data_IF_680275802130
#
_entry.id   IF_680275802130
#
_cell.length_a   1.000
_cell.length_b   1.000
_cell.length_c   1.000
_cell.angle_alpha   90.00
_cell.angle_beta   90.00
_cell.angle_gamma   90.00
#
_symmetry.space_group_name_H-M   'P 1'
#
loop_
_entity.id
_entity.type
_entity.pdbx_description
1 polymer ?
#
# COMPACT_ATOMS: atom_id res chain seq x y z
N UNK A 1 20.29 -18.04 -21.94
CA UNK A 1 20.12 -18.81 -20.40
C UNK A 1 18.86 -17.93 -20.06
N UNK A 2 17.86 -19.23 -20.15
CA UNK A 2 16.45 -19.47 -19.58
C UNK A 2 16.34 -18.95 -18.09
N UNK A 3 16.36 -17.86 -18.09
CA UNK A 3 15.98 -17.57 -16.49
C UNK A 3 15.08 -17.94 -16.19
N UNK A 4 15.75 -19.17 -14.88
CA UNK A 4 14.80 -19.69 -14.05
C UNK A 4 13.45 -19.10 -13.12
N UNK A 5 12.17 -19.79 -13.57
CA UNK A 5 11.24 -19.16 -12.88
C UNK A 5 11.35 -18.74 -11.59
N UNK A 6 11.32 -17.55 -11.60
CA UNK A 6 11.34 -17.72 -9.12
C UNK A 6 9.79 -18.31 -9.17
N UNK A 7 10.25 -19.46 -8.34
CA UNK A 7 9.13 -20.30 -7.74
C UNK A 7 8.53 -19.28 -6.22
N UNK A 8 9.42 -18.94 -5.87
CA UNK A 8 8.82 -18.14 -4.66
C UNK A 8 7.95 -17.01 -4.68
N UNK A 9 7.97 -16.05 -6.39
CA UNK A 9 7.08 -14.85 -6.44
C UNK A 9 5.77 -15.47 -7.25
N UNK A 10 6.17 -16.65 -8.00
CA UNK A 10 4.96 -17.45 -8.30
C UNK A 10 3.76 -17.90 -7.30
N UNK A 11 4.38 -18.52 -5.78
CA UNK A 11 3.65 -19.02 -4.67
C UNK A 11 3.04 -17.56 -3.89
N UNK A 12 3.62 -16.12 -4.15
CA UNK A 12 3.31 -14.84 -3.47
C UNK A 12 1.94 -14.54 -4.70
N UNK A 13 2.50 -14.40 -5.69
CA UNK A 13 1.05 -14.34 -7.17
C UNK A 13 -0.32 -15.03 -7.25
N UNK A 14 0.10 -16.88 -6.83
CA UNK A 14 -0.44 -17.72 -6.18
C UNK A 14 -1.80 -17.27 -5.20
N UNK A 15 -0.99 -17.18 -4.39
CA UNK A 15 -1.43 -16.84 -3.00
C UNK A 15 -2.42 -15.04 -3.02
N UNK A 16 -2.00 -14.06 -3.71
CA UNK A 16 -2.80 -13.34 -4.18
C UNK A 16 -3.93 -13.43 -4.92
N UNK A 17 -3.87 -13.91 -6.26
CA UNK A 17 -5.21 -14.87 -6.40
C UNK A 17 -6.26 -15.20 -5.77
N UNK A 18 -5.71 -16.06 -4.87
CA UNK A 18 -6.26 -16.88 -4.20
C UNK A 18 -7.05 -15.37 -2.78
N UNK A 19 -6.43 -14.72 -2.82
CA UNK A 19 -6.96 -13.38 -1.61
C UNK A 19 -8.30 -12.62 -2.23
N UNK A 20 -7.75 -12.62 -3.61
CA UNK A 20 -8.89 -11.55 -4.60
C UNK A 20 -9.83 -12.59 -5.40
N UNK A 21 -9.67 -13.91 -5.35
CA UNK A 21 -10.71 -14.95 -5.59
C UNK A 21 -12.15 -14.44 -5.76
N UNK A 22 -12.52 -13.87 -4.44
CA UNK A 22 -13.58 -13.97 -4.33
C UNK A 22 -14.49 -12.91 -4.93
N UNK A 23 -13.56 -11.65 -5.69
CA UNK A 23 -14.71 -11.34 -6.21
C UNK A 23 -14.55 -11.53 -8.10
N UNK A 24 -14.04 -12.10 -8.29
CA UNK A 24 -14.02 -13.27 -9.58
C UNK A 24 -15.14 -14.45 -9.28
N UNK A 25 -15.53 -14.88 -8.44
CA UNK A 25 -16.43 -16.22 -8.00
C UNK A 25 -18.20 -15.28 -8.57
N UNK A 26 -18.42 -14.00 -8.38
CA UNK A 26 -19.72 -13.38 -8.54
C UNK A 26 -19.49 -11.84 -9.63
N UNK A 27 -20.63 -12.05 -10.38
CA UNK A 27 -20.74 -11.15 -11.82
C UNK A 27 -20.90 -9.24 -10.85
N UNK A 28 -21.02 -8.97 -9.38
CA UNK A 28 -21.18 -8.29 -9.29
C UNK A 28 -19.94 -7.69 -8.30
N UNK A 29 -19.85 -7.01 -7.93
CA UNK A 29 -18.97 -6.46 -6.77
C UNK A 29 -19.57 -6.63 -5.41
N UNK A 30 -18.82 -6.32 -3.98
CA UNK A 30 -19.58 -6.59 -2.72
C UNK A 30 -20.12 -5.02 -2.93
N UNK A 31 -21.61 -5.13 -2.03
CA UNK A 31 -21.94 -3.59 -1.11
C UNK A 31 -21.34 -3.22 0.00
N UNK A 32 -19.97 -2.53 -0.68
CA UNK A 32 -19.30 -1.42 0.21
C UNK A 32 -19.66 -0.20 0.10
N UNK A 33 -19.10 0.49 1.34
CA UNK A 33 -19.40 2.07 1.71
C UNK A 33 -18.81 2.49 0.20
N UNK A 34 -18.08 2.42 -0.81
CA UNK A 34 -17.87 3.40 -1.63
C UNK A 34 -17.52 2.55 -2.65
N UNK A 35 -18.24 1.21 -2.96
CA UNK A 35 -17.77 0.41 -4.15
C UNK A 35 -18.91 0.87 -5.43
N UNK A 36 -19.79 1.01 -5.26
CA UNK A 36 -21.21 1.71 -6.38
C UNK A 36 -20.41 3.45 -6.72
N UNK A 37 -19.90 4.28 -5.96
CA UNK A 37 -19.36 5.37 -6.61
C UNK A 37 -17.90 5.03 -7.32
N UNK A 38 -17.00 4.35 -7.09
CA UNK A 38 -16.13 4.06 -8.28
C UNK A 38 -16.60 3.11 -9.14
N UNK A 39 -17.51 2.55 -9.71
CA UNK A 39 -17.44 1.96 -10.71
C UNK A 39 -18.73 3.08 -11.46
N UNK A 40 -19.37 4.03 -11.31
CA UNK A 40 -20.20 4.90 -11.85
C UNK A 40 -18.88 6.17 -12.71
N UNK A 41 -17.60 6.41 -11.30
CA UNK A 41 -16.75 7.23 -11.85
C UNK A 41 -15.73 6.41 -12.90
N UNK A 42 -15.78 4.93 -12.90
CA UNK A 42 -14.99 4.17 -14.09
C UNK A 42 -15.99 4.15 -15.50
N UNK A 43 -16.94 3.98 -15.33
CA UNK A 43 -18.36 4.48 -16.67
C UNK A 43 -18.22 5.69 -17.01
N UNK A 44 -18.16 6.63 -16.34
CA UNK A 44 -17.53 8.25 -16.33
C UNK A 44 -16.42 8.04 -17.30
N UNK A 45 -15.18 7.80 -17.06
CA UNK A 45 -14.31 7.89 -18.04
C UNK A 45 -14.20 6.74 -19.29
N UNK A 46 -14.72 6.12 -18.91
CA UNK A 46 -15.16 4.64 -20.02
C UNK A 46 -15.79 5.67 -21.59
N UNK A 47 -16.82 6.20 -20.67
CA UNK A 47 -17.93 7.52 -21.88
C UNK A 47 -17.09 7.97 -22.59
N UNK A 48 -16.65 9.11 -21.67
CA UNK A 48 -15.46 10.42 -22.03
C UNK A 48 -14.58 10.34 -22.98
N UNK A 49 -13.96 8.45 -22.94
CA UNK A 49 -12.95 7.80 -24.01
C UNK A 49 -13.29 7.43 -25.01
N UNK A 50 -14.76 6.89 -24.99
CA UNK A 50 -15.42 6.85 -26.04
C UNK A 50 -15.88 8.29 -27.22
N UNK A 51 -15.93 9.06 -26.21
CA UNK A 51 -16.37 10.29 -26.89
C UNK A 51 -14.59 11.42 -27.88
N UNK A 52 -14.07 10.52 -27.08
CA UNK A 52 -12.87 11.19 -27.51
C UNK A 52 -11.53 11.84 -26.75
N UNK A 53 -12.18 11.91 -25.59
CA UNK A 53 -11.70 12.61 -24.57
C UNK A 53 -10.84 11.90 -23.40
N UNK A 54 -9.91 11.66 -24.06
CA UNK A 54 -9.01 11.03 -22.95
C UNK A 54 -8.20 11.12 -21.76
N UNK A 55 -8.45 12.13 -21.21
CA UNK A 55 -8.19 12.49 -19.93
C UNK A 55 -9.57 13.46 -19.27
N UNK A 56 -10.74 13.04 -19.06
CA UNK A 56 -11.56 13.61 -18.77
C UNK A 56 -11.38 14.35 -17.14
N UNK A 57 -11.61 15.47 -16.82
CA UNK A 57 -11.76 16.72 -16.16
C UNK A 57 -12.92 16.54 -15.27
N UNK A 58 -13.97 16.49 -16.25
CA UNK A 58 -15.49 16.40 -15.66
C UNK A 58 -16.14 15.60 -15.87
N UNK A 59 -17.36 14.80 -15.29
CA UNK A 59 -18.51 13.86 -15.12
C UNK A 59 -19.45 14.48 -15.63
N UNK A 60 -20.19 14.42 -17.07
CA UNK A 60 -21.38 14.94 -17.27
C UNK A 60 -22.40 14.51 -16.79
N UNK A 61 -22.15 13.72 -16.70
CA UNK A 61 -24.06 12.79 -15.88
C UNK A 61 -23.56 12.87 -14.37
N UNK A 62 -23.35 13.49 -13.54
CA UNK A 62 -22.89 13.14 -12.19
C UNK A 62 -23.48 14.34 -12.07
N UNK A 63 -24.03 14.47 -10.60
CA UNK A 63 -24.93 15.74 -9.89
C UNK A 63 -26.59 15.93 -10.53
N UNK A 64 -27.23 14.70 -10.97
CA UNK A 64 -28.24 14.89 -11.74
C UNK A 64 -28.51 15.68 -13.03
N UNK A 65 -27.31 14.67 -13.73
CA UNK A 65 -26.89 15.77 -14.85
C UNK A 65 -26.48 16.96 -15.57
N UNK A 66 -25.90 17.64 -14.18
CA UNK A 66 -25.83 18.89 -13.91
C UNK A 66 -24.19 18.77 -13.97
N UNK A 67 -23.33 17.88 -13.86
CA UNK A 67 -21.73 17.46 -14.43
C UNK A 67 -21.11 18.05 -13.06
N UNK A 68 -19.96 17.17 -12.67
CA UNK A 68 -19.67 17.00 -11.60
C UNK A 68 -17.78 17.09 -11.95
N UNK A 69 -16.85 18.53 -11.49
CA UNK A 69 -15.45 18.48 -11.51
C UNK A 69 -14.52 17.31 -11.14
N UNK A 70 -14.92 16.40 -10.75
CA UNK A 70 -14.75 15.30 -9.90
C UNK A 70 -13.26 14.71 -10.36
N UNK A 71 -12.56 14.78 -11.41
CA UNK A 71 -11.47 14.12 -11.94
C UNK A 71 -10.34 14.96 -11.71
N UNK A 72 -10.71 16.26 -11.93
CA UNK A 72 -9.64 17.49 -11.61
C UNK A 72 -9.96 17.27 -9.71
N UNK A 73 -9.68 16.66 -9.30
CA UNK A 73 -9.84 16.75 -7.35
C UNK A 73 -9.30 15.28 -6.85
N UNK A 74 -10.11 14.47 -7.79
CA UNK A 74 -10.21 13.16 -6.78
C UNK A 74 -8.94 12.03 -8.10
N UNK A 75 -8.08 11.26 -7.63
CA UNK A 75 -7.18 10.67 -8.59
C UNK A 75 -7.96 9.79 -9.30
N UNK A 76 -7.27 10.27 -10.53
CA UNK A 76 -7.73 9.51 -11.77
C UNK A 76 -7.75 7.77 -12.39
N UNK A 77 -6.20 7.15 -11.65
CA UNK A 77 -5.52 6.29 -12.20
C UNK A 77 -6.47 4.84 -12.31
N UNK A 78 -7.27 4.49 -10.83
CA UNK A 78 -7.48 3.23 -10.73
C UNK A 78 -9.08 3.44 -12.05
N UNK A 79 -9.88 4.64 -12.50
CA UNK A 79 -10.79 4.54 -13.13
C UNK A 79 -10.86 4.52 -14.75
N UNK A 80 -9.14 5.05 -15.10
CA UNK A 80 -8.80 5.28 -16.32
C UNK A 80 -8.28 3.73 -16.57
N UNK A 81 -7.59 2.86 -16.06
CA UNK A 81 -7.08 0.93 -16.17
C UNK A 81 -8.34 0.26 -15.89
N UNK A 82 -9.68 0.75 -15.17
CA UNK A 82 -10.80 -0.54 -15.20
C UNK A 82 -11.42 0.32 -16.48
N UNK A 83 -11.54 1.65 -16.71
CA UNK A 83 -12.36 2.19 -18.36
C UNK A 83 -11.49 1.19 -19.19
N UNK A 84 -9.83 1.27 -19.56
CA UNK A 84 -9.08 0.71 -20.29
C UNK A 84 -9.39 -0.70 -20.16
N UNK A 85 -9.60 -1.33 -18.97
CA UNK A 85 -9.94 -2.95 -19.71
C UNK A 85 -11.40 -3.16 -20.07
N UNK A 86 -11.97 -2.60 -19.46
CA UNK A 86 -13.28 -2.45 -19.83
C UNK A 86 -13.57 -2.63 -21.47
N UNK A 87 -12.76 -1.68 -22.18
CA UNK A 87 -12.51 -1.32 -23.36
C UNK A 87 -12.41 -1.81 -24.28
N UNK A 88 -11.07 -2.55 -24.18
CA UNK A 88 -10.22 -3.67 -24.74
C UNK A 88 -10.74 -5.08 -24.54
N UNK A 89 -11.35 -5.40 -23.35
CA UNK A 89 -11.81 -6.57 -23.31
C UNK A 89 -13.47 -6.84 -23.86
N UNK A 90 -14.13 -5.87 -23.45
CA UNK A 90 -15.73 -5.72 -23.66
C UNK A 90 -16.38 -6.61 -22.46
N UNK A 91 -15.48 -6.31 -21.22
CA UNK A 91 -16.31 -7.36 -20.38
C UNK A 91 -16.99 -6.34 -19.53
N UNK A 92 -17.28 -5.11 -19.49
CA UNK A 92 -17.69 -4.21 -18.73
C UNK A 92 -16.86 -3.33 -17.69
N UNK A 93 -17.05 -2.18 -17.16
CA UNK A 93 -16.36 -1.35 -16.00
C UNK A 93 -15.91 -2.07 -15.05
N UNK A 94 -17.43 -3.13 -14.04
CA UNK A 94 -17.97 -3.78 -13.05
C UNK A 94 -16.14 -4.83 -13.58
N UNK A 95 -16.21 -5.69 -14.45
CA UNK A 95 -14.64 -6.50 -14.87
C UNK A 95 -13.96 -5.16 -14.44
N UNK A 96 -13.71 -4.65 -15.33
CA UNK A 96 -12.40 -3.64 -15.07
C UNK A 96 -12.35 -2.93 -13.62
N UNK A 97 -13.27 -2.55 -12.81
CA UNK A 97 -12.66 -2.42 -11.65
C UNK A 97 -12.13 -3.86 -10.61
N UNK A 98 -12.52 -4.76 -11.11
CA UNK A 98 -11.83 -6.30 -10.74
C UNK A 98 -10.58 -5.95 -10.96
N UNK A 99 -10.86 -6.18 -12.48
CA UNK A 99 -9.21 -5.74 -12.73
C UNK A 99 -8.11 -4.98 -12.00
N UNK A 100 -8.66 -4.01 -11.84
CA UNK A 100 -7.84 -2.96 -10.43
C UNK A 100 -7.34 -3.87 -9.54
N UNK A 101 -8.59 -4.20 -8.67
CA UNK A 101 -8.22 -5.15 -7.41
C UNK A 101 -7.58 -5.98 -7.39
N UNK A 102 -7.23 -6.74 -8.51
CA UNK A 102 -6.21 -7.63 -8.87
C UNK A 102 -4.93 -7.53 -9.06
N UNK A 103 -4.74 -6.23 -10.13
CA UNK A 103 -3.67 -5.57 -10.13
C UNK A 103 -3.10 -4.90 -8.72
N UNK A 104 -3.61 -4.81 -7.71
CA UNK A 104 -3.30 -4.25 -6.41
C UNK A 104 -2.61 -5.27 -5.53
N UNK A 105 -3.02 -6.37 -5.73
CA UNK A 105 -3.61 -7.98 -4.62
C UNK A 105 -1.58 -7.84 -5.63
N UNK A 106 -1.37 -7.97 -7.26
CA UNK A 106 -0.01 -8.19 -7.23
C UNK A 106 0.81 -7.43 -7.28
N UNK A 107 0.19 -6.18 -7.31
CA UNK A 107 1.65 -4.77 -7.07
C UNK A 107 1.92 -5.48 -5.42
N UNK A 108 1.31 -5.43 -4.62
CA UNK A 108 1.04 -4.85 -3.62
C UNK A 108 1.85 -6.73 -2.81
N UNK A 109 1.50 -7.69 -3.00
CA UNK A 109 2.33 -9.02 -3.00
C UNK A 109 3.78 -9.51 -3.59
N UNK A 110 3.65 -9.37 -4.97
CA UNK A 110 4.92 -9.21 -5.98
C UNK A 110 5.77 -8.12 -5.20
N UNK A 111 5.28 -6.02 -5.29
CA UNK A 111 6.24 -5.59 -5.08
C UNK A 111 7.10 -6.13 -3.37
N UNK A 112 5.71 -6.43 -1.60
CA UNK A 112 6.57 -7.01 -1.31
C UNK A 112 8.04 -7.91 -1.35
N UNK A 113 7.83 -9.04 -1.93
CA UNK A 113 8.30 -9.86 -2.26
C UNK A 113 9.84 -9.93 -3.07
N UNK A 114 9.99 -8.48 -3.76
CA UNK A 114 11.03 -7.89 -4.22
C UNK A 114 11.62 -7.07 -3.36
N UNK A 115 11.26 -6.48 -2.72
CA UNK A 115 11.26 -6.09 -1.47
C UNK A 115 12.08 -6.71 -0.48
N UNK A 116 12.03 -7.29 0.23
CA UNK A 116 12.46 -8.16 0.65
C UNK A 116 13.18 -9.27 0.65
N UNK A 117 13.18 -9.86 -0.57
CA UNK A 117 14.23 -10.63 -1.58
C UNK A 117 15.51 -10.29 -1.55
N UNK A 118 15.09 -8.70 -1.88
CA UNK A 118 16.67 -8.08 -2.21
C UNK A 118 17.27 -7.94 -0.75
N UNK A 119 16.83 -7.96 0.30
CA UNK A 119 17.59 -7.59 1.77
C UNK A 119 18.11 -8.80 2.21
N UNK A 120 16.80 -9.92 2.44
CA UNK A 120 17.11 -10.88 3.21
C UNK A 120 17.09 -12.05 2.67
N UNK A 121 16.51 -12.39 1.45
CA UNK A 121 16.58 -13.94 0.96
C UNK A 121 14.81 -14.17 0.11
N UNK A 122 14.66 -15.21 -0.24
CA UNK A 122 13.61 -15.99 -0.58
C UNK A 122 12.68 -16.46 0.34
N UNK A 123 13.28 -17.38 1.65
CA UNK A 123 12.23 -17.72 2.22
C UNK A 123 11.67 -16.55 3.10
N UNK A 124 12.15 -15.31 3.51
CA UNK A 124 11.50 -14.37 3.85
C UNK A 124 10.97 -13.29 3.29
N UNK A 125 11.07 -13.33 1.81
CA UNK A 125 10.25 -12.51 1.01
C UNK A 125 8.36 -13.48 0.73
N UNK A 126 9.03 -14.78 0.79
CA UNK A 126 7.74 -15.62 0.65
C UNK A 126 6.52 -15.25 1.50
N UNK A 127 6.96 -15.36 2.73
CA UNK A 127 6.58 -15.21 4.23
C UNK A 127 6.07 -13.73 4.26
N UNK A 128 6.48 -13.27 3.99
CA UNK A 128 6.55 -11.67 3.73
C UNK A 128 5.37 -11.51 2.73
N UNK A 129 5.52 -11.90 1.81
CA UNK A 129 4.53 -11.31 0.53
C UNK A 129 3.29 -12.11 0.89
N UNK A 130 3.33 -13.44 1.18
CA UNK A 130 1.59 -13.34 1.69
C UNK A 130 0.94 -13.19 2.87
N UNK A 131 1.92 -12.72 3.84
CA UNK A 131 1.58 -11.78 5.11
C UNK A 131 0.77 -10.48 4.23
N UNK A 132 1.06 -10.25 3.68
CA UNK A 132 0.79 -8.74 2.88
C UNK A 132 -0.42 -9.42 2.15
N UNK A 133 -1.06 -10.52 1.35
CA UNK A 133 -1.96 -10.34 0.65
C UNK A 133 -2.73 -11.07 1.68
N UNK A 134 -2.43 -11.64 2.59
CA UNK A 134 -3.61 -11.74 3.66
C UNK A 134 -3.29 -11.41 4.87
N UNK A 135 -3.22 -9.68 5.01
CA UNK A 135 -3.64 -9.21 6.05
C UNK A 135 -4.83 -8.75 6.17
N UNK A 136 -5.68 -8.38 6.75
CA UNK A 136 -6.83 -7.97 6.88
C UNK A 136 -7.52 -7.02 6.39
N UNK A 137 -6.90 -6.18 6.64
CA UNK A 137 -6.76 -4.65 5.34
C UNK A 137 -6.83 -4.83 4.13
N UNK A 138 -5.80 -5.62 3.74
CA UNK A 138 -5.28 -5.72 2.75
C UNK A 138 -6.51 -6.66 1.40
N UNK A 139 -6.51 -7.78 2.64
CA UNK A 139 -7.66 -8.80 2.14
C UNK A 139 -9.19 -8.14 2.23
N UNK A 140 -9.67 -7.59 3.01
CA UNK A 140 -10.89 -7.49 2.80
C UNK A 140 -11.76 -6.08 3.67
N UNK A 141 -11.34 -5.35 4.82
CA UNK A 141 -11.12 -4.21 4.79
C UNK A 141 -11.44 -3.11 3.66
N UNK A 142 -10.37 -2.73 3.08
CA UNK A 142 -10.42 -1.47 2.41
C UNK A 142 -11.26 -2.36 0.68
N UNK A 143 -10.94 -3.36 0.11
CA UNK A 143 -11.31 -3.67 -1.20
C UNK A 143 -12.86 -4.39 -0.81
N UNK A 144 -13.18 -5.04 -0.04
CA UNK A 144 -14.77 -6.14 0.49
C UNK A 144 -15.31 -4.59 1.62
N UNK A 145 -15.06 -4.49 2.34
CA UNK A 145 -15.83 -3.68 3.45
C UNK A 145 -15.91 -1.75 3.13
N UNK A 146 -14.85 -1.50 2.58
CA UNK A 146 -15.04 -0.57 2.12
C UNK A 146 -15.45 -0.13 0.64
N UNK A 147 -14.45 -1.00 0.14
CA UNK A 147 -14.94 -0.78 -1.75
C UNK A 147 -14.60 0.19 -2.60
N UNK A 148 -12.71 0.66 -1.42
CA UNK A 148 -12.10 1.62 -1.99
C UNK A 148 -11.32 1.09 -2.58
N UNK A 149 -11.40 1.38 -4.15
CA UNK A 149 -10.77 0.90 -5.27
C UNK A 149 -9.70 1.68 -5.77
N UNK A 150 -9.49 2.77 -5.67
CA UNK A 150 -8.27 3.63 -5.47
C UNK A 150 -7.33 3.80 -4.42
N UNK A 151 -7.92 4.06 -3.07
CA UNK A 151 -6.99 3.68 -1.85
C UNK A 151 -6.37 1.93 -1.72
N UNK A 152 -6.99 1.15 -2.51
CA UNK A 152 -6.87 -0.09 -2.57
C UNK A 152 -5.45 -0.29 -3.60
N UNK A 153 -5.79 0.37 -4.85
CA UNK A 153 -4.74 0.21 -5.59
C UNK A 153 -3.08 0.91 -5.09
N UNK A 154 -3.46 1.87 -4.74
CA UNK A 154 -2.45 2.90 -4.19
C UNK A 154 -1.70 2.27 -2.97
N UNK A 155 -2.37 1.54 -2.40
CA UNK A 155 -1.27 0.42 -1.32
C UNK A 155 -1.21 -0.42 -1.89
N UNK A 156 -1.22 -1.14 -2.72
CA UNK A 156 -1.17 -2.16 -3.61
C UNK A 156 0.25 -1.32 -4.51
N UNK A 157 0.55 -0.32 -4.96
CA UNK A 157 1.43 0.33 -5.60
C UNK A 157 2.76 0.81 -4.45
N UNK A 158 2.42 0.53 -3.20
CA UNK A 158 3.29 1.47 -2.44
C UNK A 158 4.57 0.50 -1.91
N UNK A 159 4.69 -1.06 -2.03
CA UNK A 159 5.66 -1.61 -1.92
C UNK A 159 6.45 -1.73 -3.59
N UNK A 160 5.88 -1.70 -3.94
CA UNK A 160 6.96 -1.21 -5.56
C UNK A 160 7.37 0.42 -5.47
N UNK A 161 7.23 0.93 -4.92
CA UNK A 161 7.25 2.37 -4.87
C UNK A 161 9.13 2.30 -3.61
N UNK A 162 8.84 0.99 -2.71
CA UNK A 162 9.72 0.95 -2.11
C UNK A 162 11.14 0.01 -2.42
N UNK A 163 10.60 -1.15 -3.05
CA UNK A 163 11.73 -1.57 -3.48
C UNK A 163 12.34 -1.02 -4.97
N UNK A 164 11.53 -0.18 -5.44
CA UNK A 164 12.46 1.05 -6.83
C UNK A 164 13.17 1.57 -5.89
N UNK A 165 12.72 2.55 -5.03
CA UNK A 165 14.11 3.41 -4.30
C UNK A 165 14.77 2.58 -3.43
N UNK A 166 14.81 1.25 -3.23
CA UNK A 166 15.33 0.62 -2.21
C UNK A 166 16.95 -0.04 -3.28
N UNK A 167 16.33 -0.33 -4.73
CA UNK A 167 17.18 -0.23 -5.68
C UNK A 167 18.41 0.67 -6.21
N UNK A 168 17.12 1.77 -6.14
CA UNK A 168 17.96 2.96 -7.23
C UNK A 168 19.03 3.49 -5.85
N UNK A 169 19.06 3.73 -4.23
CA UNK A 169 19.74 3.62 -3.39
C UNK A 169 20.87 2.40 -3.67
N UNK A 170 21.06 1.28 -3.59
CA UNK A 170 21.69 0.51 -3.81
C UNK A 170 22.65 0.58 -5.15
N UNK A 171 22.09 0.46 -6.56
CA UNK A 171 22.62 0.78 -8.01
C UNK A 171 22.77 2.01 -8.09
N UNK A 172 22.33 3.18 -7.88
CA UNK A 172 22.49 4.46 -8.24
C UNK A 172 21.78 4.70 -9.74
N UNK A 173 22.20 5.25 -10.70
CA UNK A 173 21.52 5.36 -11.93
C UNK A 173 21.88 4.40 -13.02
N UNK A 174 20.00 4.04 -13.09
CA UNK A 174 19.77 2.83 -14.10
C UNK A 174 17.89 2.97 -14.27
N UNK A 175 17.77 1.13 -15.04
CA UNK A 175 16.39 1.66 -14.71
C UNK A 175 15.65 1.73 -13.52
N UNK A 176 16.05 1.60 -12.75
CA UNK A 176 15.25 1.74 -11.47
C UNK A 176 14.75 3.49 -11.07
N UNK A 177 15.61 3.93 -11.93
CA UNK A 177 15.24 5.39 -11.32
C UNK A 177 14.02 6.13 -12.20
N UNK A 178 13.79 5.12 -13.74
CA UNK A 178 12.82 5.25 -14.31
C UNK A 178 11.40 4.34 -13.43
N UNK A 179 11.62 3.26 -12.95
CA UNK A 179 10.41 2.42 -12.17
C UNK A 179 10.41 3.15 -10.67
N UNK A 180 11.39 3.66 -9.91
CA UNK A 180 10.82 4.66 -9.22
C UNK A 180 9.84 6.07 -9.76
N UNK A 181 10.45 6.67 -10.31
CA UNK A 181 9.61 7.98 -10.83
C UNK A 181 7.93 7.73 -11.35
N UNK A 182 8.11 6.06 -11.92
CA UNK A 182 6.73 5.72 -12.13
C UNK A 182 5.63 5.26 -11.34
N UNK A 183 6.34 4.69 -10.27
CA UNK A 183 5.57 3.89 -8.89
C UNK A 183 5.31 5.62 -7.95
N UNK A 184 6.04 5.97 -8.19
CA UNK A 184 5.76 7.96 -7.47
C UNK A 184 4.59 8.58 -8.30
N UNK A 185 4.71 8.38 -9.63
CA UNK A 185 3.76 9.42 -10.47
C UNK A 185 2.35 8.67 -9.94
N UNK A 186 2.47 7.25 -10.12
CA UNK A 186 1.10 6.25 -9.95
C UNK A 186 0.49 6.08 -8.80
N UNK A 187 1.30 6.79 -7.42
CA UNK A 187 0.77 6.89 -6.09
C UNK A 187 -0.22 8.12 -6.10
N UNK A 188 0.90 9.29 -6.41
CA UNK A 188 0.07 10.30 -6.66
C UNK A 188 -1.86 10.00 -7.52
N UNK A 189 -1.69 9.83 -8.64
CA UNK A 189 -2.62 9.24 -9.81
C UNK A 189 -3.74 8.38 -9.06
N UNK A 190 -3.23 7.44 -8.06
CA UNK A 190 -4.46 7.10 -7.81
C UNK A 190 -4.63 7.07 -6.20
N UNK A 191 -4.01 7.65 -5.09
CA UNK A 191 -4.61 8.31 -4.15
C UNK A 191 -3.68 8.80 -3.16
N UNK A 192 -3.82 10.64 -3.39
CA UNK A 192 -2.72 11.16 -3.28
C UNK A 192 -2.49 10.78 -1.19
N UNK A 193 -3.58 10.85 -0.61
CA UNK A 193 -3.26 11.02 0.59
C UNK A 193 -2.70 9.75 1.09
N UNK A 194 -2.93 8.43 0.26
CA UNK A 194 -1.83 7.07 0.41
C UNK A 194 -0.96 7.29 0.10
N UNK A 195 -0.42 8.34 -0.87
CA UNK A 195 0.82 8.98 -1.46
C UNK A 195 1.60 9.74 -0.25
N UNK A 196 0.97 10.34 0.08
CA UNK A 196 1.71 11.80 1.09
C UNK A 196 2.03 10.31 2.46
N UNK A 197 1.48 9.37 2.71
CA UNK A 197 1.65 8.34 4.25
C UNK A 197 2.97 7.57 3.57
N UNK A 198 2.57 7.05 2.34
CA UNK A 198 4.25 6.08 1.64
C UNK A 198 5.04 7.14 1.18
N UNK A 199 5.14 8.39 1.02
CA UNK A 199 6.50 9.30 0.65
C UNK A 199 6.69 9.39 2.47
N UNK A 200 6.31 10.02 2.82
CA UNK A 200 6.57 9.94 4.48
C UNK A 200 7.74 8.79 4.83
N UNK A 201 7.11 7.85 4.89
CA UNK A 201 7.82 6.74 5.52
C UNK A 201 8.91 6.01 4.39
N UNK A 202 8.80 6.13 2.97
CA UNK A 202 9.84 6.31 2.30
C UNK A 202 11.11 7.25 2.34
N UNK A 203 11.03 8.73 2.88
CA UNK A 203 11.86 9.37 3.37
C UNK A 203 12.19 9.33 5.05
N UNK A 204 11.49 8.27 5.55
CA UNK A 204 11.90 8.01 6.74
C UNK A 204 13.10 6.61 6.30
N UNK A 205 12.74 5.96 5.99
CA UNK A 205 13.25 4.70 4.98
C UNK A 205 15.02 5.12 4.48
N UNK A 206 14.69 5.89 3.88
CA UNK A 206 15.49 6.78 2.98
C UNK A 206 16.60 7.11 3.89
N UNK A 207 16.34 8.24 4.67
CA UNK A 207 17.48 8.67 5.88
C UNK A 207 17.40 7.43 6.94
N UNK A 208 16.82 7.19 7.01
CA UNK A 208 17.47 5.73 8.33
C UNK A 208 18.53 5.17 7.41
N UNK A 209 18.39 4.52 5.83
CA UNK A 209 19.54 3.86 5.26
C UNK A 209 20.77 5.00 5.03
N UNK A 210 20.63 6.26 4.98
CA UNK A 210 22.20 6.60 4.32
C UNK A 210 22.32 7.35 5.76
N UNK A 211 21.88 7.83 6.72
CA UNK A 211 22.52 8.36 8.13
C UNK A 211 22.28 7.24 9.26
N UNK A 212 21.84 6.73 9.34
CA UNK A 212 21.37 5.16 10.96
C UNK A 212 22.06 4.14 10.59
N UNK A 213 22.07 3.54 9.04
CA UNK A 213 22.40 2.54 8.83
C UNK A 213 24.17 2.16 9.05
N UNK A 214 24.78 3.45 8.39
CA UNK A 214 26.34 3.24 8.73
C UNK A 214 27.19 3.86 10.43
N UNK A 215 26.33 3.99 11.05
CA UNK A 215 26.24 4.70 12.61
C UNK A 215 26.07 3.47 13.46
N UNK A 216 25.34 2.08 12.69
CA UNK A 216 25.15 0.78 13.17
C UNK A 216 26.20 -0.31 12.44
N UNK A 217 26.82 0.12 11.98
CA UNK A 217 27.96 -0.69 11.16
C UNK A 217 27.61 -1.37 10.18
N UNK A 218 26.33 -0.90 9.32
CA UNK A 218 25.88 -1.74 8.46
C UNK A 218 26.96 -0.98 6.97
N UNK A 219 27.04 -1.83 5.75
CA UNK A 219 27.67 -0.94 4.98
C UNK A 219 27.45 0.16 3.40
N UNK A 220 27.39 0.84 3.97
CA UNK A 220 27.40 1.79 2.96
C UNK A 220 27.14 1.50 1.39
N UNK A 221 26.26 1.51 0.80
CA UNK A 221 26.31 1.34 -1.08
C UNK A 221 27.45 1.34 -1.51
N UNK A 222 28.19 0.29 -2.65
CA UNK A 222 28.53 0.93 -3.62
C UNK A 222 28.50 2.05 -4.44
N UNK A 223 29.50 3.14 -4.62
CA UNK A 223 29.14 4.35 -5.75
C UNK A 223 29.04 5.58 -5.24
N UNK A 224 29.63 5.48 -4.26
CA UNK A 224 29.34 6.94 -3.68
C UNK A 224 28.23 7.49 -3.23
N UNK A 225 28.24 8.27 -2.24
CA UNK A 225 26.46 8.59 -1.61
C UNK A 225 25.94 9.84 -2.38
N UNK A 226 26.69 10.68 -3.13
CA UNK A 226 26.60 11.83 -3.58
C UNK A 226 25.71 10.86 -5.31
N UNK A 227 26.25 10.15 -5.65
CA UNK A 227 25.21 9.28 -7.13
C UNK A 227 24.10 9.05 -6.73
N UNK A 228 24.01 8.50 -5.65
CA UNK A 228 22.76 7.50 -5.07
C UNK A 228 21.43 8.69 -4.77
N UNK A 229 22.19 9.88 -3.93
CA UNK A 229 21.23 11.08 -3.90
C UNK A 229 21.05 11.84 -4.94
N UNK A 230 21.68 11.94 -6.15
CA UNK A 230 21.24 12.58 -7.09
C UNK A 230 20.16 11.49 -8.22
N UNK A 231 20.20 10.22 -7.75
CA UNK A 231 19.62 9.07 -8.66
C UNK A 231 18.44 9.23 -8.03
N UNK A 232 17.99 9.49 -7.07
CA UNK A 232 16.92 9.32 -5.68
C UNK A 232 16.22 10.90 -6.47
N UNK A 233 17.13 12.29 -6.41
CA UNK A 233 16.31 13.24 -6.60
C UNK A 233 15.94 13.37 -7.55
N UNK A 234 16.07 12.65 -8.72
CA UNK A 234 16.05 12.55 -10.17
C UNK A 234 14.77 11.68 -10.55
N UNK A 235 14.68 10.81 -9.31
CA UNK A 235 13.60 10.01 -9.12
C UNK A 235 11.94 10.29 -8.81
N UNK A 236 12.40 11.41 -7.74
CA UNK A 236 11.57 12.56 -6.75
C UNK A 236 10.83 13.34 -8.47
N UNK A 237 12.24 14.17 -8.34
CA UNK A 237 11.91 14.99 -9.65
C UNK A 237 10.94 14.55 -10.94
N UNK A 238 11.27 13.32 -11.51
CA UNK A 238 10.54 12.87 -12.73
C UNK A 238 9.45 12.73 -12.18
N UNK A 239 9.11 11.94 -10.91
CA UNK A 239 7.88 11.36 -10.56
C UNK A 239 6.65 12.90 -10.03
N UNK A 240 7.33 13.80 -9.51
CA UNK A 240 6.33 14.74 -9.44
C UNK A 240 6.25 15.21 -10.66
N UNK A 241 6.73 15.54 -11.45
CA UNK A 241 6.58 16.09 -12.96
C UNK A 241 5.90 15.58 -13.64
N UNK A 242 5.82 14.04 -13.79
CA UNK A 242 4.91 13.43 -14.66
C UNK A 242 3.62 13.29 -14.11
N UNK A 243 3.31 13.43 -12.83
CA UNK A 243 2.15 13.42 -11.97
C UNK A 243 1.43 15.04 -11.85
N UNK A 244 2.38 16.13 -12.09
CA UNK A 244 1.78 17.38 -12.45
C UNK A 244 0.25 17.95 -13.23
N UNK A 245 0.61 16.98 -14.45
CA UNK A 245 -0.87 17.11 -14.86
C UNK A 245 -2.30 16.82 -14.15
N UNK A 246 -2.13 16.35 -12.79
CA UNK A 246 -3.14 15.93 -11.80
C UNK A 246 -3.07 17.18 -10.79
N UNK A 247 -1.49 17.08 -10.15
CA UNK A 247 -1.89 17.74 -8.42
C UNK A 247 -1.64 19.07 -8.75
N UNK A 248 -1.37 19.41 -9.91
CA UNK A 248 -0.60 21.43 -10.22
C UNK A 248 -1.88 21.89 -10.52
N UNK A 249 -3.20 21.40 -11.44
CA UNK A 249 -4.60 22.14 -11.76
C UNK A 249 -4.77 21.83 -10.16
N UNK A 250 -5.29 20.68 -10.07
CA UNK A 250 -6.00 20.31 -8.28
C UNK A 250 -5.18 21.58 -7.38
N UNK A 251 -4.37 21.87 -7.12
CA UNK A 251 -3.60 22.77 -6.44
C UNK A 251 -3.94 24.23 -6.38
N UNK A 252 -3.59 24.62 -7.94
CA UNK A 252 -4.38 25.86 -8.36
C UNK A 252 -5.77 26.19 -8.37
N UNK A 253 -6.76 25.48 -8.56
CA UNK A 253 -7.86 25.31 -9.00
C UNK A 253 -8.53 25.08 -7.15
N UNK A 254 -7.87 24.63 -6.12
CA UNK A 254 -8.18 24.29 -4.75
C UNK A 254 -9.23 25.57 -4.29
N UNK A 255 -9.61 26.66 -4.70
CA UNK A 255 -10.68 27.86 -4.14
C UNK A 255 -12.04 27.15 -4.47
N UNK A 256 -12.02 26.93 -5.92
CA UNK A 256 -13.33 26.58 -6.59
C UNK A 256 -14.24 25.59 -6.28
N UNK A 257 -13.49 24.72 -5.15
CA UNK A 257 -14.23 24.14 -4.16
C UNK A 257 -14.05 24.08 -2.91
N UNK A 258 -15.31 23.57 -2.16
CA UNK A 258 -15.42 23.72 -0.87
C UNK A 258 -14.38 23.26 -0.02
N UNK A 259 -13.37 23.35 0.57
CA UNK A 259 -12.38 22.42 1.57
C UNK A 259 -12.50 22.31 2.99
N UNK A 260 -14.14 23.21 3.26
CA UNK A 260 -14.20 23.82 4.72
C UNK A 260 -14.98 22.45 5.29
N UNK A 261 -15.63 21.25 4.69
CA UNK A 261 -15.77 20.21 5.75
C UNK A 261 -14.66 19.00 5.89
N UNK A 262 -13.19 19.80 5.28
CA UNK A 262 -12.50 18.54 6.06
C UNK A 262 -12.02 19.13 7.88
N UNK A 263 -12.19 18.30 8.13
CA UNK A 263 -12.16 18.08 10.23
C UNK A 263 -13.36 18.83 10.63
N UNK A 264 -14.92 18.35 9.80
CA UNK A 264 -15.74 18.86 10.61
C UNK A 264 -16.83 17.85 10.26
N UNK A 265 -17.32 17.42 11.35
CA UNK A 265 -18.44 16.36 11.58
C UNK A 265 -18.13 14.72 11.40
N UNK A 266 -18.12 14.35 10.62
CA UNK A 266 -17.78 12.93 9.97
C UNK A 266 -16.44 13.11 9.31
N UNK A 267 -15.95 13.62 8.80
CA UNK A 267 -14.56 14.06 8.50
C UNK A 267 -13.82 14.54 9.32
N UNK A 268 -14.55 14.75 10.92
CA UNK A 268 -13.24 15.01 12.17
C UNK A 268 -12.50 14.11 12.80
N UNK A 269 -11.20 14.19 12.33
CA UNK A 269 -10.13 12.66 12.68
C UNK A 269 -10.31 12.55 14.13
N UNK A 270 -10.86 13.83 15.26
CA UNK A 270 -10.99 13.67 16.62
C UNK A 270 -11.72 11.87 16.37
N UNK A 271 -12.83 12.17 16.09
CA UNK A 271 -13.99 11.15 16.10
C UNK A 271 -13.52 9.55 15.90
N UNK A 272 -12.29 9.27 14.98
CA UNK A 272 -11.78 7.88 14.55
C UNK A 272 -10.53 7.47 14.73
N UNK A 273 -9.86 8.20 16.23
CA UNK A 273 -9.15 7.12 16.64
C UNK A 273 -8.82 5.90 16.86
N UNK A 274 -8.47 4.88 16.78
CA UNK A 274 -8.43 3.31 17.23
C UNK A 274 -7.77 3.21 18.18
N UNK A 275 -8.68 2.37 19.24
CA UNK A 275 -7.85 1.54 20.33
C UNK A 275 -6.98 0.80 20.13
N UNK A 276 -5.74 0.83 20.88
CA UNK A 276 -4.58 -0.26 20.33
C UNK A 276 -5.14 -1.60 20.82
N UNK A 277 -6.17 -1.56 21.14
CA UNK A 277 -6.80 -3.37 21.51
C UNK A 277 -7.27 -3.64 20.57
N UNK A 278 -7.98 -2.83 19.68
CA UNK A 278 -8.70 -3.26 18.20
C UNK A 278 -7.75 -3.59 17.19
N UNK A 279 -6.43 -2.92 17.05
CA UNK A 279 -5.46 -3.11 16.18
C UNK A 279 -4.85 -4.51 16.66
N UNK A 280 -4.96 -5.13 17.00
CA UNK A 280 -4.40 -6.45 17.93
C UNK A 280 -5.18 -7.44 18.00
N UNK A 281 -6.92 -7.12 18.27
CA UNK A 281 -7.69 -7.88 18.06
C UNK A 281 -7.92 -9.25 16.91
N UNK A 282 -8.47 -10.05 16.77
CA UNK A 282 -8.79 -11.00 15.90
C UNK A 282 -9.86 -9.62 14.49
N UNK A 283 -9.37 -9.95 13.44
CA UNK A 283 -10.64 -9.43 12.40
C UNK A 283 -11.95 -10.20 12.58
N UNK A 284 -12.65 -9.14 12.25
CA UNK A 284 -14.41 -9.64 12.12
C UNK A 284 -14.69 -9.52 10.29
N UNK A 285 -15.40 -10.06 10.06
CA UNK A 285 -16.51 -9.97 9.20
C UNK A 285 -17.10 -9.47 9.31
N UNK A 286 -17.40 -8.11 8.36
CA UNK A 286 -17.93 -6.70 8.05
C UNK A 286 -19.05 -7.57 7.43
N UNK A 287 -20.00 -7.09 8.21
CA UNK A 287 -22.17 -7.40 7.21
C UNK A 287 -22.07 -5.53 6.27
N UNK A 288 -21.87 -5.90 4.88
CA UNK A 288 -21.58 -4.56 4.34
C UNK A 288 -23.02 -4.41 3.87
N UNK A 289 -24.14 -5.21 4.31
CA UNK A 289 -25.48 -4.86 3.64
C UNK A 289 -26.10 -4.36 5.34
N UNK A 290 -25.58 -4.57 6.42
CA UNK A 290 -26.16 -3.64 7.15
C UNK A 290 -26.46 -1.96 7.57
N UNK A 291 -27.16 -1.70 7.93
CA UNK A 291 -27.58 -0.44 7.85
C UNK A 291 -26.47 0.57 8.44
N UNK A 292 -26.05 0.02 9.56
CA UNK A 292 -24.68 0.72 10.22
C UNK A 292 -23.73 0.03 10.45
N UNK A 293 -22.81 -0.57 9.07
CA UNK A 293 -21.91 -1.71 9.43
C UNK A 293 -20.80 -1.42 10.29
N UNK A 294 -20.37 -2.85 10.86
CA UNK A 294 -19.31 -2.45 12.24
C UNK A 294 -17.98 -2.83 11.24
N UNK A 295 -16.72 -1.86 11.09
CA UNK A 295 -15.69 -2.17 10.62
C UNK A 295 -14.50 -2.20 12.21
N UNK A 296 -13.66 -3.32 12.08
CA UNK A 296 -12.38 -3.68 13.03
C UNK A 296 -11.37 -3.41 12.37
N UNK A 297 -10.62 -2.29 12.80
CA UNK A 297 -9.31 -1.99 12.04
C UNK A 297 -8.19 -2.93 12.60
N UNK A 298 -7.80 -4.17 12.20
CA UNK A 298 -7.13 -5.40 12.99
C UNK A 298 -6.13 -5.25 11.61
N UNK A 299 -4.69 -5.30 12.53
CA UNK A 299 -3.32 -5.90 12.00
C UNK A 299 -3.23 -7.32 11.81
N UNK A 300 -4.13 -8.36 11.86
CA UNK A 300 -4.63 -9.85 11.84
C UNK A 300 -3.52 -10.11 13.01
N UNK A 301 -3.94 -11.09 13.59
CA UNK A 301 -3.26 -11.89 14.83
C UNK A 301 -2.07 -12.70 14.18
N UNK A 302 -2.23 -13.80 13.55
CA UNK A 302 -1.19 -14.27 13.01
C UNK A 302 0.21 -13.47 12.42
N UNK A 303 -0.45 -12.35 11.46
CA UNK A 303 0.93 -10.97 11.15
C UNK A 303 1.49 -10.65 12.32
N UNK A 304 0.65 -10.48 13.52
CA UNK A 304 1.35 -9.65 14.82
C UNK A 304 1.95 -10.58 15.34
N UNK A 305 1.88 -11.97 15.49
CA UNK A 305 2.51 -12.73 15.92
C UNK A 305 3.71 -13.51 15.17
N UNK A 306 3.57 -13.41 14.24
CA UNK A 306 5.10 -13.59 13.50
C UNK A 306 5.32 -12.20 13.17
N UNK A 307 5.13 -11.23 13.18
CA UNK A 307 6.27 -9.72 13.43
C UNK A 307 6.72 -9.66 14.78
N UNK A 308 6.18 -9.80 15.90
CA UNK A 308 7.06 -9.89 17.26
C UNK A 308 8.11 -11.35 16.94
N UNK A 309 7.74 -12.07 16.62
CA UNK A 309 8.75 -12.87 16.61
C UNK A 309 10.15 -12.39 15.78
N UNK A 310 9.49 -11.67 14.38
CA UNK A 310 10.40 -11.19 13.95
C UNK A 310 11.18 -10.12 14.39
N UNK A 311 10.46 -9.34 15.24
CA UNK A 311 11.28 -8.09 15.89
C UNK A 311 12.16 -8.70 17.03
N UNK A 312 12.31 -9.67 17.35
CA UNK A 312 13.21 -9.88 18.50
C UNK A 312 14.51 -10.37 17.68
N UNK A 313 14.00 -10.07 16.19
CA UNK A 313 15.70 -10.17 15.42
C UNK A 313 16.72 -9.23 15.95
N UNK A 314 16.10 -8.36 16.61
CA UNK A 314 17.10 -7.32 17.11
C UNK A 314 17.77 -7.66 17.78
N UNK A 315 17.68 -8.52 18.86
CA UNK A 315 18.98 -8.52 19.74
C UNK A 315 19.64 -10.16 19.10
N UNK A 316 19.95 -10.28 18.13
CA UNK A 316 20.48 -10.81 17.37
C UNK A 316 21.73 -10.17 16.61
N UNK A 317 23.22 -9.68 17.04
CA UNK A 317 24.33 -9.59 16.75
C UNK A 317 24.78 -9.87 15.22
N UNK A 318 24.50 -11.52 14.81
CA UNK A 318 24.65 -11.79 13.43
C UNK A 318 23.56 -11.39 12.40
N UNK A 319 22.49 -10.75 12.54
CA UNK A 319 21.31 -10.08 11.90
C UNK A 319 21.46 -9.05 11.80
N UNK A 320 20.95 -8.51 10.60
CA UNK A 320 20.65 -7.12 9.94
C UNK A 320 19.73 -5.97 11.29
N UNK A 321 20.50 -5.82 12.31
CA UNK A 321 19.48 -4.89 13.14
C UNK A 321 18.97 -3.77 12.93
N UNK A 322 19.43 -3.07 12.07
CA UNK A 322 19.28 -1.57 11.48
C UNK A 322 17.83 -1.86 10.62
N UNK A 323 17.75 -2.81 9.91
CA UNK A 323 16.31 -3.26 9.41
C UNK A 323 15.33 -3.60 10.42
N UNK A 324 15.60 -4.43 11.14
CA UNK A 324 14.77 -4.48 12.42
C UNK A 324 13.81 -3.61 12.87
N UNK A 325 15.05 -2.44 13.37
CA UNK A 325 15.04 -1.41 14.03
C UNK A 325 14.11 -0.70 13.31
N UNK A 326 14.18 -0.13 12.19
CA UNK A 326 13.67 0.78 10.89
C UNK A 326 11.92 0.33 11.22
N UNK A 327 11.82 -1.20 10.71
CA UNK A 327 10.37 -1.48 10.29
C UNK A 327 10.01 -1.20 12.03
N UNK A 328 10.15 -2.19 13.03
CA UNK A 328 9.41 -2.08 14.54
C UNK A 328 9.35 -0.70 14.82
N UNK A 329 10.00 -0.02 14.52
CA UNK A 329 10.24 1.45 14.68
C UNK A 329 8.75 2.47 14.01
N UNK A 330 9.07 2.19 12.76
CA UNK A 330 8.20 1.87 11.92
C UNK A 330 6.26 1.92 11.76
N UNK A 331 6.37 0.42 12.55
CA UNK A 331 5.20 0.02 12.88
C UNK A 331 4.50 0.81 13.90
N UNK A 332 5.31 0.62 15.43
CA UNK A 332 5.14 1.25 16.62
C UNK A 332 5.13 3.06 15.87
N UNK A 333 5.44 3.39 15.18
CA UNK A 333 4.81 4.89 14.54
C UNK A 333 3.58 5.01 14.35
N UNK A 334 3.46 3.93 13.27
CA UNK A 334 1.77 3.88 12.54
C UNK A 334 0.83 3.21 13.57
N UNK A 335 1.20 2.72 14.27
CA UNK A 335 0.07 2.20 15.36
C UNK A 335 -0.09 3.67 16.03
N UNK A 336 1.13 4.56 16.72
CA UNK A 336 1.16 5.42 17.54
C UNK A 336 0.30 6.45 16.33
N UNK A 337 0.28 7.11 15.63
CA UNK A 337 -0.63 7.84 14.54
C UNK A 337 -2.19 7.62 14.51
N UNK A 338 -2.43 6.18 14.76
CA UNK A 338 -3.48 5.87 14.47
C UNK A 338 -4.83 6.17 15.96
N UNK A 339 -3.35 6.31 16.92
CA UNK A 339 -4.65 6.43 18.41
C UNK A 339 -4.74 7.91 18.99
N UNK A 340 -5.45 7.59 19.67
CA UNK A 340 -5.93 9.22 20.65
C UNK A 340 -4.11 9.79 21.04
N UNK A 341 -3.57 9.42 21.36
CA UNK A 341 -2.40 9.48 21.95
C UNK A 341 -1.35 9.93 20.88
N UNK A 342 -1.70 10.19 19.83
CA UNK A 342 -1.15 11.08 18.55
C UNK A 342 -1.75 12.43 18.43
N UNK A 343 -3.09 12.40 19.22
CA UNK A 343 -4.12 13.36 18.94
C UNK A 343 -3.13 14.80 18.68
N UNK A 344 -2.12 15.53 19.75
CA UNK A 344 -1.83 16.41 19.90
C UNK A 344 -0.62 16.35 18.22
N UNK A 345 0.04 15.39 18.01
CA UNK A 345 0.82 15.17 16.32
C UNK A 345 0.11 16.17 15.53
N UNK A 346 -1.19 15.57 15.59
CA UNK A 346 -2.28 15.79 14.27
C UNK A 346 -3.33 17.38 14.43
N UNK A 347 -3.22 17.89 15.57
CA UNK A 347 -3.60 19.18 15.51
C UNK A 347 -2.41 20.29 15.71
N UNK A 348 -1.20 19.82 15.72
CA UNK A 348 0.18 20.15 15.63
C UNK A 348 0.85 20.71 13.88
N UNK A 349 -0.12 19.82 13.12
CA UNK A 349 0.41 19.93 11.10
C UNK A 349 -1.27 20.12 10.97
N UNK A 350 -1.00 21.08 10.21
CA UNK A 350 -2.67 21.73 9.56
C UNK A 350 -2.53 21.08 8.98
N UNK A 351 -2.04 20.73 7.88
CA UNK A 351 -2.30 19.47 6.82
C UNK A 351 -2.62 18.24 7.21
N UNK A 352 -2.85 17.52 8.74
CA UNK A 352 -2.86 16.22 8.76
C UNK A 352 -4.53 16.06 9.06
N UNK A 353 -5.23 17.28 9.22
CA UNK A 353 -7.27 17.03 8.98
C UNK A 353 -7.57 17.05 7.73
N UNK A 354 -6.75 16.82 6.28
CA UNK A 354 -7.16 16.32 5.30
C UNK A 354 -7.03 15.03 5.31
N UNK A 355 -6.27 14.23 6.13
CA UNK A 355 -6.68 12.88 6.01
C UNK A 355 -7.42 11.97 6.34
N UNK A 356 -8.06 13.09 7.21
CA UNK A 356 -9.74 12.56 7.97
C UNK A 356 -9.55 11.09 8.89
N UNK A 357 -8.91 10.57 8.74
CA UNK A 357 -8.89 9.23 9.02
C UNK A 357 -7.96 8.46 9.35
N UNK A 358 -7.86 8.40 10.71
CA UNK A 358 -6.56 7.55 11.02
C UNK A 358 -5.84 6.24 10.94
N UNK A 359 -6.91 5.53 10.63
CA UNK A 359 -6.69 4.33 9.59
C UNK A 359 -6.11 3.88 8.82
N UNK A 360 -6.14 4.76 7.88
CA UNK A 360 -4.89 4.94 6.66
C UNK A 360 -3.70 4.94 7.12
N UNK A 361 -3.37 4.82 8.45
CA UNK A 361 -2.00 4.12 8.60
C UNK A 361 -1.77 2.58 8.79
N UNK A 362 -3.12 2.39 8.44
CA UNK A 362 -3.18 0.49 8.47
C UNK A 362 -2.16 0.07 7.18
N UNK A 363 -2.36 0.85 6.19
CA UNK A 363 -1.62 0.49 4.84
C UNK A 363 0.07 0.63 5.26
N UNK A 364 0.56 1.67 6.10
CA UNK A 364 1.88 1.93 6.16
C UNK A 364 2.02 0.47 7.24
N UNK A 365 1.54 0.32 8.71
CA UNK A 365 1.53 -0.50 9.88
C UNK A 365 1.61 -1.93 8.89
N UNK A 366 1.01 -2.03 7.74
CA UNK A 366 0.82 -3.46 7.06
C UNK A 366 2.45 -3.42 6.31
N UNK A 367 3.03 -2.28 5.72
CA UNK A 367 4.66 -1.93 4.81
C UNK A 367 5.48 -2.31 6.39
N UNK A 368 5.66 -1.89 7.40
CA UNK A 368 6.22 -2.46 8.36
C UNK A 368 5.72 -3.66 9.24
N UNK A 369 5.24 -4.18 9.02
CA UNK A 369 4.83 -5.17 10.04
C UNK A 369 5.10 -6.68 8.73
N UNK A 370 4.82 -6.69 7.80
CA UNK A 370 5.06 -7.72 6.91
C UNK A 370 6.48 -7.93 6.23
N UNK A 371 7.49 -7.60 6.60
CA UNK A 371 8.66 -7.64 6.55
C UNK A 371 9.45 -8.04 7.90
N UNK A 372 8.95 -7.43 8.87
CA UNK A 372 9.50 -8.35 9.86
C UNK A 372 8.67 -9.93 10.38
N UNK A 373 7.44 -10.12 9.80
CA UNK A 373 6.55 -11.49 9.44
C UNK A 373 7.58 -12.22 8.77
N UNK A 374 8.69 -12.24 7.30
CA UNK A 374 9.75 -12.42 7.15
C UNK A 374 10.76 -12.58 8.26
N UNK A 375 10.96 -12.16 8.88
CA UNK A 375 12.17 -11.94 10.08
C UNK A 375 11.85 -13.02 10.97
N UNK A 376 10.77 -13.35 11.30
CA UNK A 376 10.42 -14.70 12.36
C UNK A 376 11.28 -15.68 11.51
N UNK A 377 10.74 -16.14 9.96
CA UNK A 377 11.62 -17.05 9.53
C UNK A 377 12.94 -17.17 9.77
N UNK A 378 13.65 -16.23 9.40
CA UNK A 378 14.87 -16.08 9.95
C UNK A 378 15.29 -16.33 11.33
N UNK A 379 14.80 -16.05 12.03
CA UNK A 379 14.69 -16.24 13.78
C UNK A 379 14.74 -17.49 14.38
N UNK A 380 13.84 -18.43 13.26
CA UNK A 380 13.76 -19.98 13.37
C UNK A 380 14.72 -20.53 12.77
N UNK A 381 15.99 -20.05 11.65
CA UNK A 381 16.98 -20.61 11.36
C UNK A 381 18.45 -20.45 11.76
N UNK A 382 18.34 -19.76 13.01
CA UNK A 382 19.04 -19.59 14.85
C UNK A 382 19.22 -20.72 15.54
N UNK A 383 18.09 -21.69 15.35
CA UNK A 383 17.64 -22.57 16.23
C UNK A 383 18.50 -23.59 16.10
N UNK A 384 18.74 -24.09 17.00
CA UNK A 384 19.40 -25.83 16.56
C UNK A 384 19.05 -27.20 15.72
N UNK A 385 17.93 -27.25 15.86
CA UNK A 385 16.94 -27.93 14.75
C UNK A 385 17.02 -27.65 13.54
N UNK A 386 17.81 -27.80 12.53
CA UNK A 386 17.97 -27.99 11.21
C UNK A 386 16.45 -28.08 10.39
N UNK A 387 15.29 -29.43 11.06
CA UNK A 387 13.98 -29.18 10.81
C UNK A 387 13.29 -27.93 10.89
N UNK A 388 13.44 -27.69 12.31
CA UNK A 388 12.70 -26.17 12.64
C UNK A 388 12.91 -25.29 11.58
N UNK A 389 14.55 -25.15 11.11
CA UNK A 389 14.58 -23.88 9.97
C UNK A 389 14.29 -24.02 8.61
N UNK A 390 13.84 -25.46 8.55
CA UNK A 390 12.76 -26.06 7.10
C UNK A 390 11.55 -25.79 7.02
N UNK A 391 11.28 -26.25 8.15
CA UNK A 391 9.64 -25.89 7.95
C UNK A 391 8.72 -24.65 8.87
N UNK A 392 10.05 -24.45 9.07
CA UNK A 392 9.08 -22.46 9.58
C UNK A 392 8.57 -21.96 8.35
N UNK A 393 9.22 -21.45 7.30
CA UNK A 393 8.31 -20.99 5.97
C UNK A 393 6.93 -21.58 5.77
N UNK A 394 6.98 -23.01 5.61
CA UNK A 394 5.66 -23.15 5.03
C UNK A 394 4.96 -23.51 6.31
N UNK A 395 4.90 -23.29 7.70
CA UNK A 395 4.28 -23.28 9.17
C UNK A 395 4.34 -22.10 8.98
N UNK A 396 4.93 -21.04 8.66
CA UNK A 396 4.26 -19.72 9.17
C UNK A 396 2.80 -19.25 7.55
N UNK A 397 3.51 -19.35 6.13
CA UNK A 397 2.76 -19.56 5.13
C UNK A 397 1.46 -19.67 5.68
N UNK A 398 1.58 -21.45 6.17
CA UNK A 398 -0.08 -22.31 6.11
C UNK A 398 -0.83 -21.71 7.23
N UNK A 399 -0.16 -21.11 8.39
CA UNK A 399 -1.02 -20.10 9.11
C UNK A 399 -1.52 -19.21 8.88
N UNK A 400 -0.69 -17.96 8.10
CA UNK A 400 -1.32 -16.76 7.01
C UNK A 400 -2.22 -17.35 5.95
N UNK A 401 -2.58 -18.34 5.52
CA UNK A 401 -3.34 -18.69 4.89
C UNK A 401 -5.02 -19.27 5.80
N UNK A 402 -4.67 -19.79 7.07
CA UNK A 402 -5.82 -20.68 8.04
C UNK A 402 -6.37 -19.29 8.19
N UNK A 403 -5.78 -18.46 8.83
CA UNK A 403 -5.73 -16.70 9.70
C UNK A 403 -7.06 -16.15 8.95
#
# INVERSE_FOLDING_TARGET
>A
MINRIDRGLLLVIAAATLAVWPFFARPSLPTGTDAEIHVFRAAQVEQSIRQGVLYPRWAPDFYYGNGYPIFNYYAPLAYHLAAYFSLVSGLGVVAGTKFVLLLAAYLGGGGIYLFVRNRWGGAEAMVAGVAWSFSPYMLFLEPHGRGEVAETLAIGISPVLFWAFDRVRRDGWGIHVGVAALTLAALVFSHPLTALVAYGFLLVLLLWEFLITPLLGGKSAAGGVGRQLSAVALSVALGLGMSALYWLPAGLEREAVRMDYYGQGHYDFHRHFIQLGELVAPPIWTDTGAAFPEFRFSLGTVQIGLGMLGALTVFQRRLRRSDTLLFTLGLVGAMYMMTAASQGVWEMIPPMRYFQFPMRFLGLAGLALVPLCGMAVRWASLLRWKWVSRAAPAAAIGALLWA
#
